data_IF_296738218379
#
_entry.id   IF_296738218379
#
_cell.length_a   1.000
_cell.length_b   1.000
_cell.length_c   1.000
_cell.angle_alpha   90.00
_cell.angle_beta   90.00
_cell.angle_gamma   90.00
#
_symmetry.space_group_name_H-M   'P 1'
#
loop_
_entity.id
_entity.type
_entity.pdbx_description
1 polymer ?
#
# COMPACT_ATOMS: atom_id res chain seq x y z
N UNK A 1 -43.39 41.93 -27.42
CA UNK A 1 -43.82 40.29 -28.34
C UNK A 1 -41.82 40.66 -28.31
N UNK A 2 -41.43 39.56 -28.17
CA UNK A 2 -40.28 38.32 -28.22
C UNK A 2 -39.88 37.72 -26.62
N UNK A 3 -40.71 36.72 -26.58
CA UNK A 3 -39.80 35.64 -25.72
C UNK A 3 -38.58 35.46 -26.22
N UNK A 4 -37.38 35.22 -25.37
CA UNK A 4 -35.91 34.38 -25.49
C UNK A 4 -35.73 33.77 -24.40
N UNK A 5 -36.62 32.31 -24.54
CA UNK A 5 -36.32 31.21 -23.41
C UNK A 5 -34.54 30.98 -24.23
N UNK A 6 -34.04 30.83 -23.06
CA UNK A 6 -32.34 30.12 -23.07
C UNK A 6 -32.45 29.48 -21.80
N UNK A 7 -33.22 28.64 -21.44
CA UNK A 7 -32.90 28.05 -20.31
C UNK A 7 -31.48 27.22 -20.89
N UNK A 8 -30.37 27.19 -20.11
CA UNK A 8 -29.18 26.91 -19.58
C UNK A 8 -29.45 25.63 -19.00
N UNK A 9 -29.06 24.78 -19.78
CA UNK A 9 -28.85 23.42 -19.65
C UNK A 9 -27.61 23.27 -18.86
N UNK A 10 -27.29 22.90 -17.57
CA UNK A 10 -26.29 22.31 -17.32
C UNK A 10 -26.08 20.19 -17.69
N UNK A 11 -24.70 20.65 -18.79
CA UNK A 11 -24.26 19.48 -19.67
C UNK A 11 -23.84 18.76 -18.53
N UNK A 12 -24.08 17.85 -17.59
CA UNK A 12 -22.87 16.89 -16.78
C UNK A 12 -22.52 15.79 -17.57
N UNK A 13 -21.16 16.69 -18.48
CA UNK A 13 -20.79 15.83 -18.89
C UNK A 13 -19.77 14.96 -17.61
N UNK A 14 -20.01 13.26 -17.80
CA UNK A 14 -19.25 12.47 -17.16
C UNK A 14 -18.38 12.39 -18.03
N UNK A 15 -16.76 12.33 -17.21
CA UNK A 15 -15.93 12.21 -18.03
C UNK A 15 -15.73 10.56 -17.67
N UNK A 16 -16.53 9.76 -18.51
CA UNK A 16 -16.13 8.19 -18.84
C UNK A 16 -14.80 7.86 -18.55
N UNK A 17 -14.49 6.71 -17.87
CA UNK A 17 -12.87 6.60 -17.09
C UNK A 17 -12.80 5.58 -18.38
N UNK A 18 -13.07 5.32 -19.33
CA UNK A 18 -12.82 4.72 -20.85
C UNK A 18 -12.18 4.87 -21.92
N UNK A 19 -12.20 6.11 -21.97
CA UNK A 19 -12.04 6.60 -23.28
C UNK A 19 -10.57 7.62 -23.32
N UNK A 20 -9.74 7.60 -21.82
CA UNK A 20 -8.50 7.71 -21.78
C UNK A 20 -7.38 6.75 -22.45
N UNK A 21 -7.95 5.38 -22.76
CA UNK A 21 -6.93 4.29 -23.35
C UNK A 21 -7.09 4.24 -24.94
N UNK A 22 -7.71 4.56 -25.82
CA UNK A 22 -8.51 5.14 -26.98
C UNK A 22 -7.37 6.22 -27.53
N UNK A 23 -6.99 7.34 -26.86
CA UNK A 23 -6.45 8.71 -27.28
C UNK A 23 -5.10 8.14 -27.55
N UNK A 24 -4.02 7.66 -26.52
CA UNK A 24 -3.11 7.04 -26.63
C UNK A 24 -2.76 6.41 -27.84
N UNK A 25 -3.65 6.17 -28.43
CA UNK A 25 -2.98 5.06 -29.50
C UNK A 25 -3.28 5.81 -31.21
N UNK A 26 -3.93 6.92 -30.74
CA UNK A 26 -4.41 7.41 -32.13
C UNK A 26 -3.65 9.24 -32.49
N UNK A 27 -2.58 9.19 -31.40
CA UNK A 27 -1.58 10.85 -31.95
C UNK A 27 -0.15 9.89 -32.39
N UNK A 28 -0.44 8.99 -32.77
CA UNK A 28 1.17 8.14 -33.18
C UNK A 28 0.73 8.57 -35.45
N UNK A 29 -0.08 8.35 -35.09
CA UNK A 29 -0.20 8.27 -37.27
C UNK A 29 -0.72 9.50 -37.70
N UNK A 30 0.92 10.04 -38.13
CA UNK A 30 0.50 11.23 -39.00
C UNK A 30 1.78 10.94 -39.80
N UNK A 31 1.57 11.47 -41.49
CA UNK A 31 2.25 10.43 -41.87
C UNK A 31 4.01 10.77 -42.59
N UNK A 32 5.00 10.12 -42.43
CA UNK A 32 6.02 10.21 -43.40
C UNK A 32 6.50 10.99 -44.23
N UNK A 33 7.80 11.63 -44.07
CA UNK A 33 8.61 12.17 -44.94
C UNK A 33 9.89 10.72 -45.09
N UNK A 34 10.24 10.34 -46.20
CA UNK A 34 10.91 9.30 -46.91
C UNK A 34 12.27 9.61 -45.81
N UNK A 35 12.92 8.18 -45.69
CA UNK A 35 14.20 7.76 -45.94
C UNK A 35 15.13 8.35 -44.82
N UNK A 36 15.11 7.30 -43.82
CA UNK A 36 15.95 6.94 -43.18
C UNK A 36 15.38 5.27 -42.39
N UNK A 37 15.97 4.54 -42.68
CA UNK A 37 15.59 3.18 -41.71
C UNK A 37 15.67 3.40 -40.59
N UNK A 38 14.43 2.36 -39.77
CA UNK A 38 14.44 1.99 -38.20
C UNK A 38 15.48 1.72 -38.09
N UNK A 39 16.58 2.12 -37.27
CA UNK A 39 17.58 1.98 -36.47
C UNK A 39 17.14 0.74 -35.47
N UNK A 40 17.15 -0.05 -35.23
CA UNK A 40 16.74 -0.96 -34.06
C UNK A 40 17.05 -0.78 -32.41
N UNK A 41 16.47 0.82 -32.15
CA UNK A 41 16.90 1.51 -30.81
C UNK A 41 16.58 0.74 -29.69
N UNK A 42 16.84 -0.69 -29.60
CA UNK A 42 16.63 -1.07 -28.00
C UNK A 42 17.02 -0.66 -26.89
N UNK A 43 16.07 0.48 -27.02
CA UNK A 43 15.74 1.38 -25.76
C UNK A 43 15.35 0.12 -24.66
N UNK A 44 15.83 -0.29 -23.99
CA UNK A 44 15.97 -1.12 -22.65
C UNK A 44 15.29 -0.67 -21.68
N UNK A 45 13.74 -1.81 -21.86
CA UNK A 45 12.64 -1.02 -21.14
C UNK A 45 12.86 -0.70 -19.53
N UNK A 46 13.02 0.37 -19.22
CA UNK A 46 13.70 1.11 -17.96
C UNK A 46 12.27 0.80 -17.28
N UNK A 47 12.26 0.58 -16.04
CA UNK A 47 11.16 0.66 -14.73
C UNK A 47 11.64 1.90 -14.37
N UNK A 48 10.28 2.91 -14.09
CA UNK A 48 10.67 4.04 -14.00
C UNK A 48 10.63 3.61 -12.05
N UNK A 49 11.85 4.24 -11.41
CA UNK A 49 11.89 4.48 -9.87
C UNK A 49 10.48 4.42 -9.50
N UNK A 50 9.71 5.65 -9.71
CA UNK A 50 8.06 5.64 -8.82
C UNK A 50 7.56 4.74 -8.66
N UNK A 51 7.56 3.86 -9.74
CA UNK A 51 6.32 2.70 -10.49
C UNK A 51 7.42 1.59 -9.22
N UNK A 52 8.28 1.00 -9.81
CA UNK A 52 9.10 -0.36 -9.09
C UNK A 52 8.87 0.19 -7.25
N UNK A 53 8.86 1.26 -6.51
CA UNK A 53 8.53 1.79 -5.22
C UNK A 53 6.98 1.80 -4.98
N UNK A 54 6.41 2.49 -5.41
CA UNK A 54 5.31 2.14 -5.68
C UNK A 54 4.83 0.39 -5.01
N UNK A 55 5.01 -0.12 -5.80
CA UNK A 55 4.88 -1.27 -6.23
C UNK A 55 5.57 -2.33 -4.52
N UNK A 56 6.77 -2.20 -4.52
CA UNK A 56 7.31 -2.12 -2.89
C UNK A 56 6.36 -1.81 -1.90
N UNK A 57 5.52 -0.87 -1.96
CA UNK A 57 5.35 0.02 -1.05
C UNK A 57 4.03 -0.89 -1.18
N UNK A 58 3.06 -1.10 -1.84
CA UNK A 58 1.98 -2.15 -2.42
C UNK A 58 1.79 -3.43 -1.77
N UNK A 59 3.10 -3.90 -1.91
CA UNK A 59 3.48 -5.47 -1.63
C UNK A 59 3.41 -5.36 -0.20
N UNK A 60 4.29 -4.78 0.69
CA UNK A 60 4.92 -4.32 1.80
C UNK A 60 3.32 -4.28 2.53
N UNK A 61 2.66 -3.53 2.03
CA UNK A 61 1.66 -3.23 3.14
C UNK A 61 0.35 -4.13 2.89
N UNK A 62 0.56 -5.28 1.71
CA UNK A 62 -0.32 -6.03 2.16
C UNK A 62 0.15 -7.31 2.64
N UNK A 63 1.74 -7.64 2.90
CA UNK A 63 1.92 -8.59 3.89
C UNK A 63 2.03 -8.06 5.14
N UNK A 64 2.19 -6.97 5.60
CA UNK A 64 1.40 -6.47 7.00
C UNK A 64 -0.08 -6.69 6.91
N UNK A 65 -1.22 -6.26 5.91
CA UNK A 65 -2.43 -6.81 6.55
C UNK A 65 -2.48 -8.11 6.32
N UNK A 66 -1.64 -9.35 5.46
CA UNK A 66 -2.39 -10.76 5.91
C UNK A 66 -1.24 -10.63 7.53
N UNK A 67 -0.50 -10.79 7.45
CA UNK A 67 0.08 -10.57 9.08
C UNK A 67 -0.75 -10.46 10.21
N UNK A 68 -1.68 -9.32 10.30
CA UNK A 68 -2.27 -8.90 11.10
C UNK A 68 -3.84 -9.75 10.77
N UNK A 69 -3.90 -10.16 9.59
CA UNK A 69 -5.15 -11.02 9.51
C UNK A 69 -4.79 -12.38 10.20
N UNK A 70 -3.32 -12.85 10.28
CA UNK A 70 -3.27 -14.32 10.27
C UNK A 70 -2.58 -14.38 12.00
N UNK A 71 -2.43 -13.38 12.59
CA UNK A 71 -2.36 -13.27 13.80
C UNK A 71 -3.87 -12.91 14.67
N UNK A 72 -4.75 -12.19 14.25
CA UNK A 72 -6.44 -12.74 14.07
C UNK A 72 -7.33 -13.95 14.09
N UNK A 73 -6.73 -14.60 13.26
CA UNK A 73 -7.34 -15.49 12.80
C UNK A 73 -6.30 -16.63 14.11
N UNK A 74 -5.37 -16.49 14.64
CA UNK A 74 -4.60 -16.89 15.49
C UNK A 74 -5.09 -16.92 16.70
N UNK A 75 -5.41 -15.77 17.58
CA UNK A 75 -6.42 -15.24 18.47
C UNK A 75 -7.66 -16.19 18.56
N UNK A 76 -8.30 -15.81 17.05
CA UNK A 76 -9.94 -16.49 16.80
C UNK A 76 -9.97 -17.80 17.34
N UNK A 77 -9.05 -18.63 16.55
CA UNK A 77 -8.97 -20.23 16.80
C UNK A 77 -8.59 -20.08 18.08
N UNK A 78 -7.60 -19.85 19.42
CA UNK A 78 -7.15 -19.96 20.26
C UNK A 78 -8.65 -19.78 21.20
N UNK A 79 -9.41 -18.68 21.04
CA UNK A 79 -10.38 -17.95 22.03
C UNK A 79 -11.65 -18.78 21.41
N UNK A 80 -11.99 -19.11 20.25
CA UNK A 80 -13.10 -19.82 19.31
C UNK A 80 -14.11 -18.13 19.24
N UNK A 81 -14.08 -18.27 17.89
CA UNK A 81 -14.96 -17.07 17.71
C UNK A 81 -16.53 -16.35 18.38
N UNK A 82 -16.76 -17.37 18.63
CA UNK A 82 -18.47 -17.58 19.49
C UNK A 82 -18.12 -16.45 20.70
N UNK A 83 -16.88 -17.05 21.71
CA UNK A 83 -16.33 -16.57 22.63
C UNK A 83 -15.84 -15.18 22.51
N UNK A 84 -15.16 -15.20 21.42
CA UNK A 84 -14.67 -14.04 21.53
C UNK A 84 -15.68 -12.71 21.06
N UNK A 85 -17.26 -13.02 20.32
CA UNK A 85 -18.03 -11.90 20.17
C UNK A 85 -18.76 -11.91 21.44
N UNK A 86 -18.85 -12.76 22.44
CA UNK A 86 -19.84 -12.66 23.67
C UNK A 86 -19.14 -12.98 25.13
N UNK A 87 -17.56 -12.15 24.84
CA UNK A 87 -16.76 -12.27 25.94
C UNK A 87 -17.58 -11.65 27.23
N UNK A 88 -17.34 -12.33 28.57
CA UNK A 88 -17.99 -11.36 29.95
C UNK A 88 -19.80 -11.60 29.56
N UNK A 89 -20.43 -12.30 28.71
CA UNK A 89 -21.71 -12.08 28.27
C UNK A 89 -22.53 -13.58 28.15
N UNK A 90 -23.48 -13.79 28.41
CA UNK A 90 -24.29 -14.76 27.88
C UNK A 90 -23.58 -16.00 28.22
N UNK A 91 -23.39 -16.10 29.08
CA UNK A 91 -22.41 -17.00 30.77
C UNK A 91 -20.99 -17.42 29.84
N UNK A 92 -20.17 -16.75 29.10
CA UNK A 92 -19.24 -16.85 28.40
C UNK A 92 -17.87 -16.44 29.55
N UNK A 93 -16.65 -16.76 29.72
CA UNK A 93 -15.53 -16.31 30.73
C UNK A 93 -15.45 -14.65 30.25
N UNK A 94 -15.40 -14.39 30.90
CA UNK A 94 -14.62 -12.56 31.01
C UNK A 94 -13.25 -13.12 30.24
N UNK A 95 -12.66 -11.44 29.49
CA UNK A 95 -11.88 -11.56 29.03
C UNK A 95 -10.26 -12.09 29.78
N UNK A 96 -9.44 -12.83 29.63
CA UNK A 96 -8.31 -13.28 29.99
C UNK A 96 -7.48 -11.69 30.36
N UNK A 97 -6.35 -12.25 30.87
CA UNK A 97 -5.09 -11.26 31.16
C UNK A 97 -4.30 -10.91 29.75
N UNK A 98 -4.30 -12.05 28.81
CA UNK A 98 -3.93 -12.31 28.05
C UNK A 98 -4.62 -11.63 26.94
N UNK A 99 -6.06 -11.14 26.34
CA UNK A 99 -6.82 -11.23 25.82
C UNK A 99 -6.92 -9.29 25.00
N UNK A 100 -5.46 -8.97 24.92
CA UNK A 100 -5.62 -7.51 24.76
C UNK A 100 -5.04 -7.01 23.10
N UNK A 101 -4.74 -6.50 22.43
CA UNK A 101 -3.77 -6.32 21.46
C UNK A 101 -4.43 -6.07 20.05
N UNK A 102 -3.88 -5.76 19.57
CA UNK A 102 -4.30 -5.67 17.93
C UNK A 102 -4.68 -6.70 17.01
N UNK A 103 -4.18 -7.78 17.73
CA UNK A 103 -4.65 -9.51 17.45
C UNK A 103 -5.98 -9.57 17.33
N UNK A 104 -6.24 -9.17 18.64
CA UNK A 104 -7.27 -9.79 19.38
C UNK A 104 -8.78 -8.70 19.56
N UNK A 105 -8.14 -7.64 18.80
CA UNK A 105 -9.30 -6.26 18.30
C UNK A 105 -9.96 -6.84 16.94
N UNK A 106 -9.21 -6.98 16.66
CA UNK A 106 -9.46 -7.37 14.65
C UNK A 106 -9.70 -8.97 14.71
N UNK A 107 -9.41 -9.76 15.46
CA UNK A 107 -10.09 -10.93 15.65
C UNK A 107 -11.49 -11.09 16.07
N UNK A 108 -11.29 -10.30 17.34
CA UNK A 108 -13.02 -9.76 17.63
C UNK A 108 -13.81 -9.05 16.23
N UNK A 109 -13.66 -8.23 15.89
CA UNK A 109 -14.05 -7.49 14.58
C UNK A 109 -14.50 -8.59 13.33
N UNK A 110 -13.40 -10.00 13.48
CA UNK A 110 -13.67 -10.65 12.26
C UNK A 110 -14.89 -11.18 12.60
N UNK A 111 -14.56 -12.43 13.81
CA UNK A 111 -15.95 -13.05 14.43
C UNK A 111 -16.89 -12.35 14.34
N UNK A 112 -17.18 -10.87 14.84
CA UNK A 112 -18.50 -10.67 15.16
C UNK A 112 -19.00 -10.16 13.77
N UNK A 113 -18.35 -9.99 12.52
CA UNK A 113 -18.91 -9.99 10.63
C UNK A 113 -19.41 -11.45 10.43
N UNK A 114 -18.17 -12.59 10.85
CA UNK A 114 -18.38 -14.20 10.90
C UNK A 114 -20.21 -13.79 11.00
N UNK A 115 -20.55 -13.59 13.12
CA UNK A 115 -21.79 -14.03 13.26
C UNK A 115 -22.94 -13.02 12.68
N UNK A 116 -22.55 -12.13 12.37
CA UNK A 116 -23.68 -11.34 11.77
C UNK A 116 -24.13 -12.05 10.70
N UNK A 117 -23.07 -12.26 9.63
CA UNK A 117 -23.14 -13.03 8.38
C UNK A 117 -23.81 -14.33 8.44
N UNK A 118 -23.54 -14.96 9.32
CA UNK A 118 -23.98 -16.49 10.10
C UNK A 118 -25.93 -16.22 10.25
N UNK A 119 -26.03 -15.56 11.37
CA UNK A 119 -27.67 -14.76 11.78
C UNK A 119 -28.05 -14.54 10.20
N UNK A 120 -27.55 -13.74 9.85
CA UNK A 120 -28.24 -13.07 8.51
C UNK A 120 -28.39 -13.67 7.36
N UNK A 121 -27.03 -14.75 6.79
CA UNK A 121 -27.27 -15.59 6.00
C UNK A 121 -28.12 -17.45 5.95
N UNK A 122 -27.53 -17.78 6.92
CA UNK A 122 -27.38 -19.17 7.64
C UNK A 122 -28.87 -19.69 8.26
N UNK A 123 -28.57 -18.48 9.06
CA UNK A 123 -30.19 -18.85 9.95
C UNK A 123 -31.47 -19.12 9.18
N UNK A 124 -31.62 -17.58 8.34
CA UNK A 124 -33.08 -18.05 7.86
C UNK A 124 -32.98 -19.05 6.43
N UNK A 125 -31.84 -19.20 6.15
CA UNK A 125 -31.60 -20.16 4.56
C UNK A 125 -31.77 -21.89 5.15
N UNK A 126 -30.96 -22.01 6.31
CA UNK A 126 -30.71 -23.41 7.03
C UNK A 126 -31.59 -23.66 7.92
N UNK A 127 -32.44 -22.62 8.45
CA UNK A 127 -33.16 -22.95 10.23
C UNK A 127 -34.00 -24.17 10.26
N UNK A 128 -34.52 -24.93 8.51
CA UNK A 128 -35.49 -25.78 8.56
C UNK A 128 -34.61 -27.32 8.33
N UNK A 129 -33.39 -27.09 8.22
CA UNK A 129 -32.05 -28.09 7.52
C UNK A 129 -31.47 -28.98 9.17
N UNK A 130 -31.30 -27.61 9.92
CA UNK A 130 -30.30 -28.02 11.21
C UNK A 130 -31.75 -28.83 12.31
N UNK A 131 -31.31 -30.28 12.59
CA UNK A 131 -32.17 -30.61 13.77
C UNK A 131 -32.08 -29.85 14.47
N UNK A 132 -33.49 -29.37 15.26
CA UNK A 132 -33.60 -28.64 16.60
C UNK A 132 -32.32 -29.16 17.70
N UNK A 133 -31.26 -28.79 17.65
CA UNK A 133 -30.68 -28.99 18.91
C UNK A 133 -31.26 -28.74 20.45
N UNK A 134 -32.11 -27.99 20.34
CA UNK A 134 -33.18 -27.94 22.14
C UNK A 134 -33.87 -29.46 21.53
N UNK A 135 -33.70 -30.09 21.60
CA UNK A 135 -34.14 -31.54 22.11
C UNK A 135 -33.80 -32.55 21.22
N UNK A 136 -31.95 -32.64 21.73
CA UNK A 136 -31.33 -33.62 22.31
C UNK A 136 -31.50 -34.22 23.99
N UNK A 137 -32.48 -35.26 24.43
CA UNK A 137 -32.39 -35.67 25.76
C UNK A 137 -31.15 -36.17 26.02
N UNK A 138 -30.39 -35.94 27.11
CA UNK A 138 -28.86 -36.46 27.25
C UNK A 138 -28.48 -38.16 26.60
N UNK A 139 -29.61 -38.89 26.66
CA UNK A 139 -28.84 -39.89 25.43
C UNK A 139 -28.52 -40.24 24.34
N UNK A 140 -28.13 -39.02 23.43
CA UNK A 140 -27.54 -39.34 22.15
C UNK A 140 -26.05 -39.29 22.20
N UNK A 141 -25.08 -38.64 23.77
CA UNK A 141 -23.97 -38.10 23.65
C UNK A 141 -22.55 -38.82 22.85
N UNK A 142 -23.41 -40.28 22.00
CA UNK A 142 -22.21 -41.46 21.61
C UNK A 142 -22.14 -40.90 20.59
N UNK A 143 -21.62 -40.34 19.52
CA UNK A 143 -20.70 -39.73 18.24
C UNK A 143 -20.29 -38.71 18.33
N UNK A 144 -19.10 -38.61 19.19
CA UNK A 144 -18.19 -37.45 19.01
C UNK A 144 -16.85 -38.19 18.58
N UNK A 145 -16.55 -39.64 17.95
CA UNK A 145 -15.14 -40.13 17.54
C UNK A 145 -14.71 -39.56 16.04
N UNK A 146 -15.40 -39.09 14.82
CA UNK A 146 -14.55 -39.14 14.01
C UNK A 146 -14.79 -37.37 13.66
N UNK A 147 -15.86 -36.68 13.97
CA UNK A 147 -16.00 -34.95 14.53
C UNK A 147 -14.66 -34.51 15.05
N UNK A 148 -14.23 -35.40 16.13
CA UNK A 148 -13.13 -34.90 17.08
C UNK A 148 -11.89 -35.06 17.02
N UNK A 149 -11.61 -36.35 15.98
CA UNK A 149 -10.61 -36.60 15.20
C UNK A 149 -9.83 -35.37 14.15
N UNK A 150 -10.99 -35.07 13.67
CA UNK A 150 -10.60 -34.09 12.07
C UNK A 150 -10.67 -32.71 12.37
N UNK A 151 -11.36 -32.65 13.73
CA UNK A 151 -10.82 -30.83 14.53
C UNK A 151 -9.63 -31.01 15.20
N UNK A 152 -9.47 -31.80 15.82
CA UNK A 152 -8.00 -32.62 16.52
C UNK A 152 -6.55 -31.91 15.33
N UNK A 153 -6.74 -32.77 14.27
CA UNK A 153 -5.92 -32.98 13.04
C UNK A 153 -5.80 -31.23 12.14
N UNK A 154 -6.78 -30.71 12.13
CA UNK A 154 -7.42 -29.71 11.84
C UNK A 154 -6.87 -28.48 12.79
N UNK A 155 -6.70 -28.56 14.11
CA UNK A 155 -5.77 -27.77 14.78
C UNK A 155 -4.54 -27.81 15.14
N UNK A 156 -3.86 -29.15 15.00
CA UNK A 156 -2.65 -29.42 14.67
C UNK A 156 -2.02 -28.83 13.53
N UNK A 157 -2.43 -28.94 12.34
CA UNK A 157 -2.04 -28.24 11.46
C UNK A 157 -2.28 -27.19 11.56
N UNK A 158 -3.02 -26.68 11.63
CA UNK A 158 -3.18 -25.11 11.98
C UNK A 158 -2.30 -24.55 13.29
N UNK A 159 -2.03 -25.22 13.99
CA UNK A 159 -1.33 -24.66 15.12
C UNK A 159 0.56 -24.23 14.40
N UNK A 160 0.92 -25.49 13.05
CA UNK A 160 2.03 -25.13 12.57
C UNK A 160 2.23 -24.59 11.33
N UNK A 161 0.98 -24.31 10.40
CA UNK A 161 0.73 -23.57 9.12
C UNK A 161 0.78 -22.41 9.41
N UNK A 162 -0.02 -21.94 10.52
CA UNK A 162 -0.21 -20.53 10.95
C UNK A 162 0.79 -20.16 11.08
N UNK A 163 1.55 -20.36 12.28
CA UNK A 163 2.88 -19.51 12.67
C UNK A 163 4.30 -19.42 11.36
N UNK A 164 4.07 -20.99 10.26
CA UNK A 164 4.82 -20.87 9.09
C UNK A 164 4.76 -19.74 8.22
N UNK A 165 3.20 -19.81 8.10
CA UNK A 165 2.82 -18.42 6.67
C UNK A 165 2.93 -17.51 7.30
N UNK A 166 2.71 -16.82 8.97
CA UNK A 166 3.15 -15.38 9.13
C UNK A 166 5.05 -15.27 8.67
N UNK A 167 5.63 -16.27 9.33
CA UNK A 167 7.35 -16.20 9.09
C UNK A 167 7.42 -15.64 8.13
N UNK A 168 6.82 -16.85 6.56
CA UNK A 168 7.21 -16.32 5.69
C UNK A 168 6.30 -14.76 4.66
N UNK A 169 5.43 -14.43 5.51
CA UNK A 169 5.03 -13.51 5.21
C UNK A 169 6.25 -12.19 5.61
N UNK A 170 6.50 -12.28 6.56
CA UNK A 170 7.55 -11.55 6.89
C UNK A 170 8.94 -11.31 6.57
N UNK A 171 9.57 -12.78 5.79
CA UNK A 171 10.22 -12.75 5.29
C UNK A 171 10.52 -11.82 4.01
N UNK A 172 9.27 -12.33 3.09
CA UNK A 172 8.81 -11.22 2.26
C UNK A 172 8.33 -10.24 2.43
N UNK A 173 7.94 -9.49 3.45
CA UNK A 173 8.11 -8.35 3.71
C UNK A 173 9.54 -7.42 3.82
N UNK A 174 10.70 -8.43 4.46
CA UNK A 174 11.99 -8.18 4.96
C UNK A 174 12.39 -7.94 3.32
N UNK A 175 12.49 -8.99 2.64
CA UNK A 175 12.93 -8.81 1.05
C UNK A 175 12.79 -7.39 0.27
N UNK A 176 11.27 -6.94 0.40
CA UNK A 176 10.27 -6.08 -0.44
C UNK A 176 11.39 -4.66 0.75
N UNK A 177 11.62 -4.33 1.87
CA UNK A 177 12.25 -3.69 2.58
C UNK A 177 13.52 -3.37 2.26
N UNK A 178 14.05 -4.21 2.13
CA UNK A 178 15.61 -4.26 1.71
C UNK A 178 15.56 -3.84 0.16
N UNK A 179 14.47 -4.63 -0.47
CA UNK A 179 14.96 -3.93 -1.73
C UNK A 179 14.57 -2.43 -2.40
N UNK A 180 13.54 -1.85 -1.43
CA UNK A 180 12.96 -0.11 -1.65
C UNK A 180 14.50 0.37 -1.39
N UNK A 181 15.37 -0.19 -0.04
CA UNK A 181 16.67 0.84 0.42
C UNK A 181 17.80 0.68 -0.74
N UNK A 182 17.74 -0.68 -1.32
CA UNK A 182 19.04 -1.10 -2.14
C UNK A 182 18.58 -0.14 -3.43
N UNK A 183 17.65 -0.93 -4.21
CA UNK A 183 16.96 -0.75 -5.47
C UNK A 183 16.35 1.04 -5.42
N UNK A 184 16.80 2.49 -4.94
CA UNK A 184 16.69 3.36 -5.66
C UNK A 184 16.22 4.65 -7.20
N UNK A 185 16.94 3.54 -7.93
CA UNK A 185 16.99 3.93 -9.27
C UNK A 185 16.01 3.13 -9.99
N UNK A 186 15.92 3.76 -11.60
CA UNK A 186 15.08 3.36 -12.61
C UNK A 186 16.06 2.35 -13.38
N UNK A 187 15.38 1.10 -13.07
CA UNK A 187 16.04 -0.15 -13.57
C UNK A 187 15.53 -0.97 -14.74
N UNK A 188 16.52 -1.62 -15.74
CA UNK A 188 15.92 -2.18 -16.92
C UNK A 188 14.86 -3.50 -16.14
N UNK A 189 13.60 -3.54 -16.98
CA UNK A 189 12.96 -4.56 -16.12
C UNK A 189 13.24 -6.04 -15.87
N UNK A 190 13.22 -6.58 -14.54
CA UNK A 190 14.15 -8.14 -13.96
C UNK A 190 15.23 -7.67 -13.66
N UNK A 191 15.79 -7.10 -14.00
CA UNK A 191 17.24 -6.66 -13.49
C UNK A 191 17.25 -6.84 -12.07
N UNK A 192 18.35 -7.47 -11.93
CA UNK A 192 18.49 -8.11 -10.20
C UNK A 192 20.05 -7.28 -10.20
N UNK A 193 20.96 -6.53 -10.76
CA UNK A 193 21.65 -5.94 -10.65
C UNK A 193 21.80 -5.12 -9.78
N UNK A 194 22.87 -4.97 -8.83
CA UNK A 194 23.31 -4.11 -8.02
C UNK A 194 23.28 -2.69 -8.72
N UNK A 195 22.54 -1.87 -8.55
CA UNK A 195 22.47 0.07 -8.78
C UNK A 195 24.39 0.48 -8.07
N UNK A 196 24.45 1.25 -9.32
CA UNK A 196 25.90 1.87 -9.46
C UNK A 196 25.48 2.55 -7.93
N UNK A 197 26.95 2.59 -7.23
CA UNK A 197 27.00 3.25 -5.95
C UNK A 197 26.97 4.85 -6.53
N UNK A 198 26.38 5.97 -6.61
CA UNK A 198 26.50 7.59 -7.02
C UNK A 198 26.36 7.92 -5.55
N UNK A 199 26.63 9.25 -5.49
CA UNK A 199 26.72 10.65 -4.67
C UNK A 199 25.17 11.01 -4.50
N UNK A 200 24.61 10.94 -5.51
CA UNK A 200 23.13 10.70 -5.44
C UNK A 200 22.13 9.63 -4.70
N UNK A 201 22.65 8.65 -5.21
CA UNK A 201 21.92 7.14 -4.42
C UNK A 201 22.17 6.99 -2.93
N UNK A 202 23.16 7.40 -2.84
CA UNK A 202 23.84 7.27 -1.34
C UNK A 202 23.13 8.12 -0.29
N UNK A 203 23.00 9.73 -0.72
CA UNK A 203 22.10 10.59 -0.49
C UNK A 203 20.46 10.37 -0.14
N UNK A 204 20.07 9.86 -1.52
CA UNK A 204 18.64 9.31 -1.18
C UNK A 204 18.29 8.15 -0.14
N UNK A 205 19.18 7.18 -0.13
CA UNK A 205 19.51 6.16 0.85
C UNK A 205 19.13 6.64 2.27
N UNK A 206 20.39 7.60 2.61
CA UNK A 206 20.22 8.29 3.70
C UNK A 206 19.09 9.13 3.87
N UNK A 207 18.31 9.64 2.90
CA UNK A 207 16.61 10.18 3.29
C UNK A 207 15.89 9.03 3.75
N UNK A 208 15.94 7.58 2.89
CA UNK A 208 15.08 6.54 3.42
C UNK A 208 15.31 5.96 4.99
N UNK A 209 16.60 6.10 5.57
CA UNK A 209 17.05 5.73 6.60
C UNK A 209 16.57 6.95 7.44
N UNK A 210 16.56 7.53 7.27
CA UNK A 210 16.28 9.30 7.98
C UNK A 210 15.19 8.79 8.47
N UNK A 211 14.53 8.83 7.35
CA UNK A 211 12.40 8.89 7.12
C UNK A 211 12.38 7.78 8.34
N UNK A 212 13.09 6.41 7.94
CA UNK A 212 12.28 4.63 8.69
C UNK A 212 12.64 5.73 10.48
N UNK A 213 13.70 5.93 10.75
CA UNK A 213 13.95 6.36 12.07
C UNK A 213 13.28 7.03 12.44
N UNK A 214 13.05 8.39 12.00
CA UNK A 214 11.82 9.20 12.50
C UNK A 214 10.50 8.73 12.88
N UNK A 215 9.95 7.86 11.99
CA UNK A 215 8.81 7.34 11.91
C UNK A 215 8.80 6.23 13.03
N UNK A 216 9.81 5.54 13.26
CA UNK A 216 9.98 4.17 14.42
C UNK A 216 9.95 4.97 15.60
N UNK A 217 10.99 6.09 15.46
CA UNK A 217 11.20 6.71 16.98
C UNK A 217 9.90 7.47 17.66
N UNK A 218 9.37 8.54 16.74
CA UNK A 218 7.99 8.93 16.92
C UNK A 218 7.00 7.99 17.57
N UNK A 219 6.91 6.46 16.44
CA UNK A 219 5.89 5.70 16.72
C UNK A 219 5.88 5.29 17.92
N UNK A 220 7.14 4.83 18.41
CA UNK A 220 7.33 3.67 19.90
C UNK A 220 7.61 5.46 20.93
N UNK A 221 7.48 6.52 20.71
CA UNK A 221 7.04 7.66 21.68
C UNK A 221 5.99 7.80 21.87
N UNK A 222 4.88 7.66 20.53
CA UNK A 222 3.66 7.83 20.81
C UNK A 222 3.04 6.57 21.84
N UNK A 223 3.18 5.32 21.47
CA UNK A 223 2.93 4.66 22.04
C UNK A 223 2.98 4.15 23.43
N UNK A 224 4.31 4.66 24.16
CA UNK A 224 4.42 4.45 25.34
C UNK A 224 3.87 5.51 25.95
N UNK A 225 3.55 6.53 25.23
CA UNK A 225 2.74 7.97 25.82
C UNK A 225 1.54 7.59 25.94
N UNK A 226 0.75 6.45 24.89
CA UNK A 226 -0.30 6.06 24.92
C UNK A 226 -0.68 5.08 26.14
N UNK A 227 0.47 3.78 26.43
CA UNK A 227 0.18 3.60 27.09
C UNK A 227 0.27 4.10 28.84
N UNK A 228 1.38 4.98 28.93
CA UNK A 228 1.03 5.49 30.09
C UNK A 228 -0.54 6.43 30.35
N UNK A 229 -0.89 6.62 29.45
CA UNK A 229 -2.67 7.31 29.74
C UNK A 229 -3.40 6.17 29.57
N UNK A 230 -3.26 4.87 29.96
CA UNK A 230 -4.13 3.32 29.82
C UNK A 230 -5.04 3.46 28.76
N UNK A 231 -4.76 4.03 27.40
CA UNK A 231 -5.36 4.11 26.31
C UNK A 231 -5.24 3.19 25.39
N UNK A 232 -3.93 2.93 25.45
CA UNK A 232 -3.58 1.76 24.22
C UNK A 232 -2.93 0.46 24.52
N UNK A 233 -2.88 -0.02 25.11
CA UNK A 233 -2.04 -1.44 25.07
C UNK A 233 -1.26 -2.30 24.00
N UNK A 234 -0.83 -2.74 23.70
CA UNK A 234 -0.04 -3.10 22.68
C UNK A 234 0.76 -4.22 23.13
N UNK A 235 0.98 -5.45 23.05
CA UNK A 235 1.26 -7.17 23.79
C UNK A 235 3.33 -6.61 22.63
N UNK A 236 4.26 -7.09 23.35
CA UNK A 236 5.69 -6.62 22.69
C UNK A 236 5.72 -7.16 21.70
N UNK A 237 5.19 -8.39 21.22
CA UNK A 237 6.16 -8.96 20.14
C UNK A 237 4.66 -8.79 18.51
N UNK A 238 3.47 -8.05 19.14
CA UNK A 238 2.36 -7.36 18.15
C UNK A 238 2.99 -6.48 17.61
N UNK A 239 4.04 -5.41 18.88
CA UNK A 239 4.87 -4.55 18.31
C UNK A 239 5.57 -4.46 16.99
N UNK A 240 6.30 -5.84 17.58
CA UNK A 240 7.70 -6.04 16.48
C UNK A 240 6.87 -6.68 15.66
N UNK A 241 6.04 -7.35 15.18
CA UNK A 241 5.54 -8.16 13.95
C UNK A 241 4.51 -7.01 13.17
N UNK A 242 3.88 -6.22 14.00
CA UNK A 242 2.99 -5.43 12.89
C UNK A 242 3.33 -3.85 12.69
N UNK A 243 3.49 -3.07 13.97
CA UNK A 243 3.75 -1.61 14.32
C UNK A 243 5.01 -1.23 13.54
N UNK A 244 6.06 -2.02 14.13
CA UNK A 244 7.30 -1.54 13.30
C UNK A 244 7.47 -1.85 11.69
N UNK A 245 6.74 -2.95 11.39
CA UNK A 245 6.48 -2.79 9.95
C UNK A 245 5.35 -1.76 9.05
N UNK A 246 4.58 -1.37 9.69
CA UNK A 246 3.95 -0.21 9.68
C UNK A 246 4.74 1.17 9.45
N UNK A 247 5.40 1.19 11.00
CA UNK A 247 6.09 2.36 10.75
C UNK A 247 7.52 2.15 9.70
N UNK A 248 7.80 1.44 9.35
CA UNK A 248 8.65 1.50 8.45
C UNK A 248 8.35 1.62 6.75
N UNK A 249 7.20 1.39 6.59
CA UNK A 249 6.47 1.68 5.17
C UNK A 249 5.90 3.27 5.22
N UNK A 250 5.59 3.86 6.49
CA UNK A 250 5.18 5.00 6.52
C UNK A 250 6.33 5.93 6.58
N UNK A 251 7.50 5.78 7.12
CA UNK A 251 8.86 6.10 6.33
C UNK A 251 9.81 6.44 5.32
N UNK A 252 9.57 5.04 4.90
CA UNK A 252 9.93 4.85 3.26
C UNK A 252 8.60 5.87 2.34
N UNK A 253 7.70 5.57 2.90
CA UNK A 253 6.57 6.75 1.81
C UNK A 253 6.82 7.91 2.53
N UNK A 254 7.76 8.45 3.48
CA UNK A 254 7.46 9.67 3.56
C UNK A 254 9.23 10.16 2.63
N UNK A 255 10.10 9.23 2.90
CA UNK A 255 11.20 9.63 2.52
C UNK A 255 10.67 9.27 0.59
N UNK A 256 9.96 8.98 0.29
CA UNK A 256 9.33 9.17 -1.08
C UNK A 256 8.81 10.65 -1.56
N UNK A 257 7.88 10.69 -0.54
CA UNK A 257 7.50 12.22 -1.10
C UNK A 257 8.47 13.70 -0.98
N UNK A 258 9.54 13.27 0.17
CA UNK A 258 10.92 14.19 0.20
C UNK A 258 11.21 14.41 -0.86
N UNK A 259 11.87 12.93 -1.83
CA UNK A 259 12.48 13.24 -2.64
C UNK A 259 11.68 13.31 -3.93
N UNK A 260 10.38 13.04 -4.10
CA UNK A 260 9.60 13.34 -5.34
C UNK A 260 9.35 15.26 -5.36
N UNK A 261 9.18 15.77 -4.03
CA UNK A 261 9.32 17.35 -3.94
C UNK A 261 10.94 17.87 -4.43
N UNK A 262 11.70 17.31 -3.44
CA UNK A 262 13.51 17.71 -4.24
C UNK A 262 13.39 17.66 -5.81
N UNK A 263 13.29 16.28 -6.35
CA UNK A 263 13.03 16.44 -7.84
C UNK A 263 12.71 17.44 -8.47
N UNK A 264 11.11 17.40 -7.74
CA UNK A 264 10.41 18.66 -8.89
C UNK A 264 10.83 20.25 -8.84
N UNK A 265 11.28 20.22 -7.18
CA UNK A 265 12.44 21.53 -7.27
C UNK A 265 13.12 21.71 -7.90
N UNK A 266 14.04 20.34 -7.92
CA UNK A 266 15.65 20.74 -8.93
C UNK A 266 15.16 20.91 -10.77
N UNK A 267 14.30 20.40 -11.10
CA UNK A 267 13.61 20.48 -12.40
C UNK A 267 13.20 21.69 -12.27
N UNK A 268 12.61 22.64 -11.86
CA UNK A 268 11.81 24.11 -11.90
C UNK A 268 12.77 24.87 -12.12
N UNK A 269 14.16 24.48 -11.18
CA UNK A 269 15.52 25.48 -10.95
C UNK A 269 16.11 25.64 -12.66
N UNK A 270 16.22 24.19 -13.11
CA UNK A 270 16.84 23.88 -13.97
C UNK A 270 15.94 24.50 -15.41
N UNK A 271 14.65 24.39 -15.16
CA UNK A 271 14.02 24.92 -16.42
C UNK A 271 14.15 26.58 -15.85
N UNK A 272 14.22 26.86 -15.11
CA UNK A 272 14.52 28.52 -14.93
C UNK A 272 15.75 29.07 -15.29
N UNK A 273 16.47 28.37 -15.29
CA UNK A 273 18.10 28.07 -15.51
C UNK A 273 18.23 28.58 -17.01
N UNK A 274 17.51 27.22 -18.06
CA UNK A 274 17.27 27.38 -19.23
C UNK A 274 16.58 28.45 -19.74
N UNK A 275 15.55 28.60 -19.14
CA UNK A 275 15.04 30.11 -19.75
C UNK A 275 15.84 31.51 -19.90
N UNK A 276 16.18 31.19 -18.38
CA UNK A 276 17.21 32.69 -18.01
C UNK A 276 18.26 32.82 -18.92
N UNK A 277 18.48 31.42 -19.57
CA UNK A 277 20.19 31.78 -20.32
C UNK A 277 19.93 31.82 -22.12
N UNK A 278 18.86 31.37 -22.13
CA UNK A 278 17.73 31.50 -23.47
C UNK A 278 17.30 33.13 -23.27
N UNK A 279 16.49 33.53 -22.58
CA UNK A 279 16.36 35.07 -22.85
C UNK A 279 17.68 36.03 -22.85
N UNK A 280 19.03 35.62 -22.05
CA UNK A 280 20.29 36.43 -21.98
C UNK A 280 20.30 36.25 -23.46
N UNK A 281 21.13 34.69 -24.28
CA UNK A 281 21.43 34.48 -25.56
C UNK A 281 20.46 35.56 -26.62
N UNK A 282 18.81 35.49 -26.67
CA UNK A 282 17.81 36.25 -27.12
C UNK A 282 18.20 37.69 -27.35
N UNK A 283 18.60 38.33 -25.77
CA UNK A 283 18.60 39.57 -26.02
C UNK A 283 20.14 40.25 -26.20
N UNK A 284 21.09 39.11 -26.18
CA UNK A 284 22.67 39.65 -26.47
C UNK A 284 22.02 39.74 -28.61
N UNK A 285 21.71 38.63 -28.89
CA UNK A 285 21.37 38.39 -30.08
C UNK A 285 20.69 39.37 -30.69
N UNK A 286 19.33 40.08 -30.09
CA UNK A 286 18.56 41.51 -30.42
C UNK A 286 19.58 42.65 -30.49
N UNK A 287 20.55 42.82 -29.76
CA UNK A 287 21.72 43.80 -29.67
C UNK A 287 22.33 43.80 -30.78
N UNK A 288 22.88 43.13 -31.44
CA UNK A 288 23.91 42.98 -31.91
C UNK A 288 23.35 43.08 -33.58
N UNK A 289 21.79 42.54 -34.09
CA UNK A 289 20.73 42.50 -34.95
C UNK A 289 20.80 44.52 -35.14
N UNK A 290 20.39 45.09 -33.89
CA UNK A 290 20.14 46.28 -33.96
C UNK A 290 21.89 46.94 -33.72
N UNK A 291 22.97 46.74 -33.88
CA UNK A 291 24.21 47.21 -33.91
C UNK A 291 24.23 47.01 -35.88
N UNK A 292 24.25 45.93 -35.72
CA UNK A 292 24.00 45.67 -37.49
C UNK A 292 23.61 46.72 -38.48
N UNK A 293 21.84 47.07 -38.07
CA UNK A 293 21.28 47.63 -39.09
C UNK A 293 21.58 49.34 -38.41
N UNK A 294 22.28 49.54 -37.18
CA UNK A 294 22.38 50.96 -37.97
C UNK A 294 24.20 51.18 -38.27
N UNK A 295 25.17 50.23 -38.93
CA UNK A 295 26.13 50.06 -39.50
C UNK A 295 25.79 50.46 -40.89
N UNK A 296 24.23 49.35 -41.33
CA UNK A 296 24.18 49.97 -42.50
C UNK A 296 23.53 51.15 -43.33
N UNK A 297 22.96 51.87 -42.09
CA UNK A 297 22.44 52.81 -42.21
C UNK A 297 23.54 54.42 -42.36
N UNK A 298 24.40 54.09 -41.96
CA UNK A 298 26.04 54.96 -42.06
C UNK A 298 26.54 54.76 -43.36
N UNK A 299 26.28 54.38 -44.16
CA UNK A 299 26.55 54.39 -45.67
C UNK A 299 26.02 54.51 -46.77
#
# INVERSE_FOLDING_TARGET
MQLDSHRRQPSFTMPCRWSRRCRAAAENDAPIAADSLPSPTTATDVDDWKKVRKEHLRTMRRSVRHIVLLMALMEAIRVGPIQLVFTGKHGFPEAGQDDFGIAYNVGYFLSWLYLCVFMVVYVPLFSWWLPNFTSTSESDRSKPYYESNLVKILTQINMVLLPVSIGMTLITYVFYAISAVVYVDSRPKNSMRLPKNSRKNWLVRLYMLVGIAITTLLGYGAFNILANFDLAHVKPYEYAIIVVPVQINLGILLATVMQFKMEKRLARKEQAQTAWCGSVAASAAAAAQEKAALLEQEV
#
